data_IF_427944010780
#
_entry.id   IF_427944010780
#
_cell.length_a   1.000
_cell.length_b   1.000
_cell.length_c   1.000
_cell.angle_alpha   90.00
_cell.angle_beta   90.00
_cell.angle_gamma   90.00
#
_symmetry.space_group_name_H-M   'P 1'
#
loop_
_entity.id
_entity.type
_entity.pdbx_description
1 polymer ?
#
# COMPACT_ATOMS: atom_id res chain seq x y z
N UNK A 1 4.54 28.02 -13.02
CA UNK A 1 4.04 26.93 -11.76
C UNK A 1 3.18 25.49 -11.78
N UNK A 2 4.32 24.73 -12.39
CA UNK A 2 3.98 22.65 -12.46
C UNK A 2 3.16 22.90 -11.67
N UNK A 3 1.70 22.25 -11.81
CA UNK A 3 0.72 21.92 -10.94
C UNK A 3 1.29 20.00 -10.51
N UNK A 4 1.92 20.17 -9.53
CA UNK A 4 2.23 18.83 -9.44
C UNK A 4 1.19 17.74 -9.23
N UNK A 5 0.31 17.89 -9.28
CA UNK A 5 -0.63 16.56 -9.52
C UNK A 5 -1.09 16.33 -8.02
N UNK A 6 -0.80 16.96 -7.03
CA UNK A 6 -0.72 16.29 -5.62
C UNK A 6 -2.44 16.40 -5.22
N UNK A 7 -3.18 17.25 -5.36
CA UNK A 7 -4.49 16.94 -4.73
C UNK A 7 -5.26 15.72 -5.61
N UNK A 8 -4.97 15.53 -6.96
CA UNK A 8 -5.10 14.00 -7.24
C UNK A 8 -4.75 13.25 -6.79
N UNK A 9 -3.32 12.90 -6.36
CA UNK A 9 -2.67 11.96 -5.63
C UNK A 9 -3.12 11.84 -4.53
N UNK A 10 -3.49 12.78 -3.69
CA UNK A 10 -3.91 12.76 -2.25
C UNK A 10 -5.71 12.12 -2.13
N UNK A 11 -6.08 12.87 -3.10
CA UNK A 11 -8.06 12.02 -3.30
C UNK A 11 -7.75 10.47 -3.09
N UNK A 12 -6.81 9.98 -4.47
CA UNK A 12 -6.16 8.81 -4.54
C UNK A 12 -5.57 8.46 -3.52
N UNK A 13 -5.09 8.59 -2.45
CA UNK A 13 -3.76 7.91 -1.89
C UNK A 13 -4.84 7.25 -1.09
N UNK A 14 -5.76 7.22 -0.65
CA UNK A 14 -6.49 6.05 0.30
C UNK A 14 -7.07 5.32 -0.22
N UNK A 15 -7.24 5.42 -1.77
CA UNK A 15 -7.47 3.81 -2.55
C UNK A 15 -6.56 3.17 -2.76
N UNK A 16 -5.25 3.61 -3.31
CA UNK A 16 -4.12 3.27 -3.18
C UNK A 16 -3.94 2.57 -1.57
N UNK A 17 -3.30 3.41 -0.88
CA UNK A 17 -3.19 2.44 0.43
C UNK A 17 -3.95 1.29 0.66
N UNK A 18 -5.12 1.06 0.67
CA UNK A 18 -5.90 -0.02 0.32
C UNK A 18 -6.07 -1.20 -0.80
N UNK A 19 -5.21 -1.06 -1.77
CA UNK A 19 -5.06 -1.57 -3.24
C UNK A 19 -6.19 -1.66 -4.25
N UNK A 20 -7.08 -0.62 -4.13
CA UNK A 20 -8.67 -0.31 -4.70
C UNK A 20 -8.64 0.34 -6.34
N UNK A 21 -6.85 1.08 -6.12
CA UNK A 21 -6.84 1.27 -7.47
C UNK A 21 -6.82 0.89 -8.70
N UNK A 22 -6.93 0.84 -10.01
CA UNK A 22 -6.62 0.07 -11.58
C UNK A 22 -4.80 0.22 -11.43
N UNK A 23 -4.33 -1.21 -11.64
CA UNK A 23 -3.05 -0.84 -12.25
C UNK A 23 -2.42 -0.04 -12.60
N UNK A 24 -3.48 0.69 -13.80
CA UNK A 24 -2.31 1.80 -14.34
C UNK A 24 -2.88 2.86 -13.25
N UNK A 25 -3.80 3.46 -12.83
CA UNK A 25 -3.27 4.79 -11.98
C UNK A 25 -2.29 4.28 -10.76
N UNK A 26 -2.20 3.19 -9.73
CA UNK A 26 -1.18 2.67 -9.32
C UNK A 26 0.25 3.08 -9.80
N UNK A 27 0.44 2.50 -11.38
CA UNK A 27 1.55 3.07 -11.37
C UNK A 27 2.09 4.89 -11.73
N UNK A 28 1.35 5.94 -12.04
CA UNK A 28 1.34 6.72 -11.86
C UNK A 28 1.28 7.39 -10.77
N UNK A 29 0.42 6.93 -9.77
CA UNK A 29 0.82 7.47 -7.90
C UNK A 29 1.83 6.87 -7.63
N UNK A 30 2.47 5.80 -7.81
CA UNK A 30 3.69 5.56 -7.86
C UNK A 30 5.00 6.01 -8.05
N UNK A 31 4.81 6.96 -9.26
CA UNK A 31 5.61 7.84 -10.07
C UNK A 31 5.71 9.55 -9.48
N UNK A 32 4.64 9.33 -8.64
CA UNK A 32 4.18 10.69 -8.39
C UNK A 32 4.76 10.92 -7.01
N UNK A 33 4.59 9.18 -6.13
CA UNK A 33 4.92 9.29 -4.43
C UNK A 33 6.71 9.65 -4.58
N UNK A 34 7.45 9.07 -5.64
CA UNK A 34 8.90 9.17 -6.00
C UNK A 34 9.19 10.75 -6.32
N UNK A 35 8.49 11.23 -7.42
CA UNK A 35 8.94 12.43 -7.21
C UNK A 35 8.47 13.55 -6.27
N UNK A 36 7.24 13.40 -5.34
CA UNK A 36 6.85 14.29 -4.70
C UNK A 36 7.31 13.98 -3.19
N UNK A 37 8.04 14.59 -2.58
CA UNK A 37 8.05 14.11 -1.26
C UNK A 37 7.12 14.53 -0.37
N UNK A 38 6.18 15.47 -0.31
CA UNK A 38 5.35 15.18 0.61
C UNK A 38 4.43 14.41 0.32
N UNK A 39 3.70 14.24 -0.71
CA UNK A 39 2.46 13.17 -0.81
C UNK A 39 3.34 11.96 -0.21
N UNK A 40 4.62 11.57 -0.55
CA UNK A 40 5.65 10.88 -0.14
C UNK A 40 5.32 10.53 1.17
N UNK A 41 5.58 11.37 2.13
CA UNK A 41 5.46 11.38 3.46
C UNK A 41 4.08 11.16 4.11
N UNK A 42 2.86 11.49 3.33
CA UNK A 42 1.69 11.32 3.96
C UNK A 42 1.02 9.74 3.42
N UNK A 43 2.12 9.24 1.95
CA UNK A 43 1.49 7.92 2.11
C UNK A 43 2.20 6.86 3.06
N UNK A 44 3.55 7.52 3.68
CA UNK A 44 4.35 6.85 4.57
C UNK A 44 3.32 6.61 6.09
N UNK A 45 3.03 8.24 6.46
CA UNK A 45 1.84 8.10 7.46
C UNK A 45 0.75 7.20 7.46
N UNK A 46 -0.10 7.16 5.99
CA UNK A 46 -0.94 6.32 5.69
C UNK A 46 -1.03 4.66 5.95
N UNK A 47 0.17 4.33 5.60
CA UNK A 47 0.58 3.39 5.30
C UNK A 47 1.23 2.76 6.73
N UNK A 48 2.06 3.50 7.27
CA UNK A 48 1.98 2.92 8.67
C UNK A 48 0.63 2.85 9.70
N UNK A 49 -0.08 3.78 9.74
CA UNK A 49 -1.43 3.85 10.16
C UNK A 49 -2.37 1.94 10.12
N UNK A 50 -2.24 2.33 8.68
CA UNK A 50 -3.05 1.02 8.36
C UNK A 50 -2.28 0.08 8.95
N UNK A 51 -1.07 -0.25 8.77
CA UNK A 51 0.08 -1.38 9.55
C UNK A 51 -0.37 -1.60 11.06
N UNK A 52 -0.22 -0.47 11.38
CA UNK A 52 -0.89 -0.40 13.06
C UNK A 52 -1.77 -1.22 13.35
N UNK A 53 -3.27 -0.43 12.78
CA UNK A 53 -4.14 -1.38 13.14
C UNK A 53 -4.55 -2.53 12.56
N UNK A 54 -4.24 -2.57 11.41
CA UNK A 54 -3.37 -4.39 11.23
C UNK A 54 -3.04 -5.46 12.19
N UNK A 55 -1.99 -4.52 12.86
CA UNK A 55 -1.24 -5.28 13.88
C UNK A 55 -2.17 -5.37 15.29
N UNK A 56 -3.05 -4.88 15.27
CA UNK A 56 -4.04 -4.66 16.48
C UNK A 56 -4.89 -5.51 16.38
N UNK A 57 -5.31 -6.28 14.74
CA UNK A 57 -6.55 -6.81 14.63
C UNK A 57 -5.63 -8.53 14.46
N UNK A 58 -5.94 -8.90 15.86
CA UNK A 58 -5.60 -10.15 15.91
C UNK A 58 -5.90 -11.55 15.60
N UNK A 59 -5.90 -11.42 14.11
CA UNK A 59 -7.02 -12.64 13.05
C UNK A 59 -5.78 -13.27 12.96
N UNK A 60 -5.89 -14.70 13.79
CA UNK A 60 -4.32 -15.37 13.31
C UNK A 60 -5.05 -16.94 12.47
N UNK A 61 -4.15 -16.13 11.01
CA UNK A 61 -4.05 -17.56 10.26
C UNK A 61 -4.15 -19.10 10.59
N UNK A 62 -5.26 -19.86 9.98
CA UNK A 62 -5.13 -20.95 10.33
C UNK A 62 -3.97 -21.74 9.94
N UNK A 63 -3.28 -22.29 11.17
CA UNK A 63 -1.78 -23.28 10.69
C UNK A 63 -1.49 -24.30 9.77
N UNK A 64 -2.69 -24.67 9.42
CA UNK A 64 -2.61 -25.45 8.12
C UNK A 64 -2.21 -24.81 6.79
N UNK A 65 -2.89 -23.68 6.43
CA UNK A 65 -2.83 -22.76 5.50
C UNK A 65 -1.43 -22.11 5.62
N UNK A 66 -0.37 -21.61 6.48
CA UNK A 66 0.61 -21.47 6.71
C UNK A 66 1.47 -22.74 6.61
N UNK A 67 1.28 -23.90 6.85
CA UNK A 67 1.75 -25.19 6.50
C UNK A 67 2.17 -25.34 4.92
N UNK A 68 0.79 -25.05 4.09
CA UNK A 68 0.62 -25.17 2.48
C UNK A 68 1.47 -24.14 1.86
N UNK A 69 1.50 -23.12 2.33
CA UNK A 69 2.39 -21.73 2.01
C UNK A 69 3.81 -21.96 1.87
N UNK A 70 4.39 -22.70 3.28
CA UNK A 70 5.67 -22.33 3.39
C UNK A 70 6.35 -23.64 2.51
N UNK A 71 5.47 -24.85 2.07
CA UNK A 71 5.69 -25.84 1.20
C UNK A 71 5.68 -25.24 0.08
N UNK A 72 5.04 -24.52 -0.60
CA UNK A 72 4.81 -24.03 -1.76
C UNK A 72 6.09 -23.08 -2.46
N UNK A 73 6.93 -22.46 -1.50
CA UNK A 73 7.67 -21.64 -1.02
C UNK A 73 9.03 -22.21 -0.88
N UNK A 74 9.13 -23.54 -0.47
CA UNK A 74 10.11 -24.24 -0.48
C UNK A 74 11.05 -24.86 -1.48
N UNK A 75 9.84 -25.40 -2.67
CA UNK A 75 9.97 -25.99 -3.81
C UNK A 75 11.12 -25.53 -4.50
N UNK A 76 11.86 -26.30 -5.31
CA UNK A 76 12.66 -25.27 -5.75
C UNK A 76 12.40 -25.37 -7.41
#
# INVERSE_FOLDING_TARGET
MVDCGCESARARLEDYLHGELAQQDCCDMEDHLKACQPCGDEHSIGKTLTLKVKSACCETAPEDLKRQIMASLEKP
#
